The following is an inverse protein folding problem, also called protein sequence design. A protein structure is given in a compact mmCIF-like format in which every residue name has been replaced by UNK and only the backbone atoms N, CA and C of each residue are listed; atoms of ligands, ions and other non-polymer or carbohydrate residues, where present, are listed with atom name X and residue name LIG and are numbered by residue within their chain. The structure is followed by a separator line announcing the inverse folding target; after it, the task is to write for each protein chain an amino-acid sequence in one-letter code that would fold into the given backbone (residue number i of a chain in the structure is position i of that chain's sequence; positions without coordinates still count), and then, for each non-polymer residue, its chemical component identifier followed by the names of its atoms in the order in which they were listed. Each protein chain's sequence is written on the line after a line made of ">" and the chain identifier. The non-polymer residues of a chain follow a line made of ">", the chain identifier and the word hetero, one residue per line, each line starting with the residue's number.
data_IF_425303305985
#
_entry.id   IF_425303305985
#
_cell.length_a   1.000
_cell.length_b   1.000
_cell.length_c   1.000
_cell.angle_alpha   90.00
_cell.angle_beta   90.00
_cell.angle_gamma   90.00
#
_symmetry.space_group_name_H-M   'P 1'
#
loop_
_entity.id
_entity.type
_entity.pdbx_description
1 polymer ?
#
# COMPACT_ATOMS: atom_id res chain seq x y z
N UNK A 1 58.43 5.99 -28.29
CA UNK A 1 58.81 7.35 -28.09
C UNK A 1 57.40 8.28 -28.60
N UNK A 2 56.69 8.99 -27.41
CA UNK A 2 55.94 9.89 -27.69
C UNK A 2 55.17 10.04 -28.62
N UNK A 3 53.44 10.24 -29.20
CA UNK A 3 52.12 11.04 -28.39
C UNK A 3 51.05 11.25 -29.38
N UNK A 4 50.08 10.83 -28.65
CA UNK A 4 48.96 11.23 -29.01
C UNK A 4 48.40 12.74 -29.08
N UNK A 5 47.75 13.41 -29.97
CA UNK A 5 45.99 12.92 -30.01
C UNK A 5 45.22 13.84 -31.29
N UNK A 6 44.29 13.74 -30.92
CA UNK A 6 42.93 14.64 -31.70
C UNK A 6 42.73 14.04 -32.95
N UNK A 7 41.60 13.47 -32.97
CA UNK A 7 40.83 13.02 -33.73
C UNK A 7 38.85 13.62 -32.42
N UNK A 8 38.66 14.52 -31.77
CA UNK A 8 37.60 15.24 -30.88
C UNK A 8 36.40 14.87 -32.52
N UNK A 9 35.32 14.68 -32.27
CA UNK A 9 33.80 14.97 -32.66
C UNK A 9 32.95 13.89 -32.96
N UNK A 10 32.42 12.99 -32.48
CA UNK A 10 31.51 12.88 -32.67
C UNK A 10 30.68 11.77 -32.14
N UNK A 11 30.51 11.18 -30.45
CA UNK A 11 30.03 10.26 -30.24
C UNK A 11 29.19 10.89 -28.81
N UNK A 12 28.08 11.99 -29.04
CA UNK A 12 27.21 11.91 -27.71
C UNK A 12 25.85 11.05 -27.93
N UNK A 13 25.50 10.90 -26.36
CA UNK A 13 24.41 10.31 -26.09
C UNK A 13 23.96 8.27 -26.94
N UNK A 14 24.07 7.65 -26.30
CA UNK A 14 22.78 6.80 -25.52
C UNK A 14 22.98 6.19 -24.76
N UNK A 15 23.17 6.82 -23.69
CA UNK A 15 23.39 6.28 -22.20
C UNK A 15 21.53 5.24 -21.89
N UNK A 16 21.30 4.76 -22.64
CA UNK A 16 19.77 3.96 -22.27
C UNK A 16 20.01 3.30 -20.95
N UNK A 17 19.37 4.33 -20.02
CA UNK A 17 18.74 3.80 -18.75
C UNK A 17 17.34 3.13 -19.12
N UNK A 18 17.62 2.14 -19.35
CA UNK A 18 16.45 1.05 -18.61
C UNK A 18 16.44 1.56 -16.92
N UNK A 19 15.71 2.97 -16.85
CA UNK A 19 14.47 2.50 -15.51
C UNK A 19 13.89 1.22 -15.80
N UNK A 20 13.95 -0.22 -15.44
CA UNK A 20 13.27 -0.75 -14.63
C UNK A 20 12.23 -0.09 -13.58
N UNK A 21 11.15 0.17 -14.28
CA UNK A 21 10.26 0.70 -13.13
C UNK A 21 9.89 -0.57 -12.02
N UNK A 22 10.72 -0.95 -11.25
CA UNK A 22 10.63 -1.48 -9.93
C UNK A 22 9.00 -1.26 -9.52
N UNK A 23 7.73 -1.85 -9.53
CA UNK A 23 7.11 -1.81 -8.40
C UNK A 23 7.21 -1.25 -7.26
N UNK A 24 6.68 -0.75 -6.62
CA UNK A 24 6.47 -0.19 -5.21
C UNK A 24 7.15 -1.67 -4.07
N UNK A 25 8.04 -2.11 -3.97
CA UNK A 25 8.96 -3.03 -2.90
C UNK A 25 8.67 -1.84 -2.02
N UNK A 26 8.18 -2.46 -0.92
CA UNK A 26 8.45 -1.69 0.59
C UNK A 26 9.22 -2.26 0.36
N UNK A 27 10.66 -0.96 0.57
CA UNK A 27 12.07 -1.56 1.20
C UNK A 27 12.47 -1.30 2.50
N UNK A 28 13.02 -2.65 3.03
CA UNK A 28 13.27 -2.56 4.15
C UNK A 28 14.17 -1.24 4.74
N UNK A 29 13.53 -0.81 6.19
CA UNK A 29 14.18 0.36 6.20
C UNK A 29 14.75 0.02 7.68
N UNK A 30 15.50 1.07 7.89
CA UNK A 30 16.43 0.61 9.28
C UNK A 30 15.35 1.08 10.62
N UNK A 31 15.24 0.63 10.99
CA UNK A 31 13.68 0.78 12.03
C UNK A 31 14.39 0.72 13.81
N UNK A 32 15.46 0.84 14.04
CA UNK A 32 16.14 1.13 15.25
C UNK A 32 15.74 1.49 16.39
N UNK A 33 15.22 2.36 16.26
CA UNK A 33 14.45 3.24 17.34
C UNK A 33 13.04 3.41 17.20
N UNK A 34 12.35 2.35 16.09
CA UNK A 34 10.76 1.98 16.79
C UNK A 34 10.82 0.51 16.77
N UNK A 35 11.83 0.11 16.81
CA UNK A 35 12.02 -1.88 17.77
C UNK A 35 12.85 -1.35 18.70
N UNK A 36 12.51 -2.26 19.50
CA UNK A 36 13.42 -2.79 20.39
C UNK A 36 13.74 -4.20 20.80
N UNK A 37 14.98 -4.58 21.18
CA UNK A 37 15.28 -6.14 21.54
C UNK A 37 14.90 -6.27 22.73
N UNK A 38 14.23 -6.98 23.73
CA UNK A 38 14.76 -7.33 24.78
C UNK A 38 15.58 -7.84 25.43
N UNK A 39 16.87 -7.51 25.48
CA UNK A 39 17.83 -7.91 26.38
C UNK A 39 17.45 -8.98 27.65
N UNK A 40 16.82 -8.54 28.34
CA UNK A 40 16.11 -9.51 29.57
C UNK A 40 15.43 -10.59 29.53
N UNK A 41 15.25 -10.53 28.11
CA UNK A 41 14.12 -11.67 27.46
C UNK A 41 14.65 -12.60 26.43
N UNK A 42 15.52 -13.00 26.60
CA UNK A 42 16.15 -14.01 26.20
C UNK A 42 16.14 -15.62 26.41
N UNK A 43 15.29 -16.53 25.41
CA UNK A 43 14.86 -17.83 25.81
C UNK A 43 16.40 -19.01 25.25
N UNK A 44 16.57 -19.20 25.97
CA UNK A 44 17.70 -20.30 26.39
C UNK A 44 17.22 -21.52 25.04
N UNK A 45 17.30 -22.12 23.72
CA UNK A 45 16.72 -23.23 23.10
C UNK A 45 17.61 -24.51 23.16
N UNK A 46 19.24 -24.14 23.19
CA UNK A 46 19.88 -25.05 23.22
C UNK A 46 21.40 -24.56 23.59
N UNK A 47 22.60 -25.69 24.35
CA UNK A 47 23.67 -25.55 24.68
C UNK A 47 24.70 -26.52 24.50
N UNK A 48 25.83 -26.08 23.89
CA UNK A 48 26.68 -27.27 23.60
C UNK A 48 28.20 -27.02 24.02
N UNK A 49 28.63 -27.68 24.72
CA UNK A 49 30.18 -27.42 24.97
C UNK A 49 30.79 -27.78 23.75
N UNK A 50 32.25 -26.71 23.23
CA UNK A 50 32.63 -26.76 22.07
C UNK A 50 34.03 -27.09 22.81
N UNK A 51 34.97 -26.22 23.40
CA UNK A 51 35.88 -26.61 23.81
C UNK A 51 36.17 -26.67 25.64
N UNK A 52 37.09 -26.68 26.68
CA UNK A 52 37.10 -26.85 27.86
C UNK A 52 36.58 -25.34 28.21
N UNK A 53 37.26 -24.19 27.50
CA UNK A 53 36.30 -22.57 27.67
C UNK A 53 35.42 -22.31 26.82
N UNK A 54 35.11 -22.84 25.77
CA UNK A 54 34.25 -22.13 24.92
C UNK A 54 33.02 -23.02 24.46
N UNK A 55 31.68 -22.46 24.91
CA UNK A 55 30.13 -22.47 24.96
C UNK A 55 30.00 -22.09 23.85
N UNK A 56 28.68 -23.06 23.13
CA UNK A 56 27.82 -22.38 21.78
C UNK A 56 26.37 -22.32 22.74
N UNK A 57 25.52 -21.78 22.23
CA UNK A 57 24.44 -21.16 22.55
C UNK A 57 23.33 -20.89 21.42
N UNK A 58 22.07 -21.38 21.28
CA UNK A 58 21.13 -21.10 20.31
C UNK A 58 20.11 -20.29 20.86
N UNK A 59 19.54 -19.25 20.75
CA UNK A 59 19.00 -17.90 22.11
C UNK A 59 17.74 -17.91 20.82
N UNK A 60 16.91 -17.75 21.14
CA UNK A 60 15.63 -16.71 21.10
C UNK A 60 15.28 -15.49 21.54
N UNK A 61 14.76 -14.70 20.79
CA UNK A 61 15.07 -13.14 21.32
C UNK A 61 13.28 -12.56 21.47
N UNK A 62 13.27 -11.40 22.42
CA UNK A 62 11.92 -11.01 22.25
C UNK A 62 12.03 -9.43 21.59
N UNK A 63 11.20 -9.20 20.39
CA UNK A 63 11.13 -7.57 20.05
C UNK A 63 9.85 -6.88 20.44
N UNK A 64 9.68 -5.45 21.20
CA UNK A 64 8.86 -5.11 20.96
C UNK A 64 8.28 -3.60 20.19
N UNK A 65 7.43 -3.38 19.12
CA UNK A 65 7.30 -2.35 18.71
C UNK A 65 6.72 -1.49 19.28
N UNK A 66 7.52 -0.13 19.06
CA UNK A 66 7.13 1.20 20.23
C UNK A 66 6.27 2.08 19.61
N UNK A 67 5.72 1.65 18.30
CA UNK A 67 4.78 2.19 17.30
C UNK A 67 3.22 2.21 17.13
N UNK A 68 2.77 3.33 17.25
CA UNK A 68 0.73 3.14 17.35
C UNK A 68 1.14 2.60 15.76
N UNK A 69 2.27 1.66 14.51
CA UNK A 69 1.79 1.58 13.27
C UNK A 69 2.35 0.12 13.03
N UNK A 70 1.91 -0.89 12.45
CA UNK A 70 1.48 -2.21 12.08
C UNK A 70 3.07 -2.72 11.39
N UNK A 71 4.47 -3.04 11.70
CA UNK A 71 5.82 -3.71 10.81
C UNK A 71 5.37 -4.67 10.43
N UNK A 72 5.78 -5.33 9.47
CA UNK A 72 5.83 -6.40 8.59
C UNK A 72 6.98 -6.48 8.28
N UNK A 73 7.43 -7.95 8.14
CA UNK A 73 9.13 -8.09 7.73
C UNK A 73 9.86 -7.78 8.80
N UNK A 74 9.91 -7.90 9.82
CA UNK A 74 10.69 -7.39 11.32
C UNK A 74 11.34 -8.56 11.14
N UNK A 75 12.87 -7.96 10.77
CA UNK A 75 13.78 -8.89 11.29
C UNK A 75 15.35 -7.96 12.03
N UNK A 76 15.92 -8.94 12.62
CA UNK A 76 17.69 -8.53 13.64
C UNK A 76 18.46 -9.03 13.11
N UNK A 77 19.12 -8.06 13.22
CA UNK A 77 21.08 -8.76 12.35
C UNK A 77 21.70 -7.85 13.83
N UNK A 78 22.66 -8.76 14.19
CA UNK A 78 23.53 -8.90 15.42
C UNK A 78 24.83 -8.30 14.71
N UNK A 79 25.11 -6.81 14.70
CA UNK A 79 25.97 -5.97 14.47
C UNK A 79 27.15 -5.75 15.49
N UNK A 80 27.54 -6.07 16.33
CA UNK A 80 28.45 -5.48 17.66
C UNK A 80 28.06 -6.70 18.68
N UNK A 81 29.62 -7.14 18.85
CA UNK A 81 29.68 -8.47 19.96
C UNK A 81 30.93 -7.70 20.98
N UNK A 82 30.42 -8.44 22.04
CA UNK A 82 31.62 -8.09 23.22
C UNK A 82 32.82 -9.30 22.27
N UNK A 83 34.56 -9.29 22.61
CA UNK A 83 35.31 -9.72 22.60
C UNK A 83 35.64 -11.14 23.10
N UNK A 84 34.44 -11.84 23.51
CA UNK A 84 34.69 -12.83 24.00
C UNK A 84 33.41 -13.89 23.13
N UNK A 85 32.90 -13.02 22.31
CA UNK A 85 31.38 -13.57 21.94
C UNK A 85 31.79 -13.75 20.39
N UNK A 86 31.61 -14.69 19.61
CA UNK A 86 31.73 -15.01 18.43
C UNK A 86 30.18 -15.34 18.18
N UNK A 87 30.13 -14.55 17.01
CA UNK A 87 28.37 -14.60 16.09
C UNK A 87 29.14 -15.76 15.09
N UNK A 88 27.76 -16.96 15.37
CA UNK A 88 27.74 -17.97 14.35
C UNK A 88 26.68 -17.97 13.18
N UNK A 89 25.45 -17.39 13.76
CA UNK A 89 24.61 -16.97 13.03
C UNK A 89 24.11 -15.74 13.60
N UNK A 90 23.57 -14.86 13.27
CA UNK A 90 23.59 -13.74 14.04
C UNK A 90 21.97 -13.20 13.35
N UNK A 91 21.10 -13.54 12.62
CA UNK A 91 20.21 -12.91 11.96
C UNK A 91 18.58 -13.39 13.34
N UNK A 92 17.67 -12.57 13.42
CA UNK A 92 16.59 -13.26 13.71
C UNK A 92 15.36 -12.61 12.75
N UNK A 93 14.31 -13.35 12.89
CA UNK A 93 12.88 -12.86 11.87
C UNK A 93 11.94 -12.98 13.05
N UNK A 94 11.14 -11.82 13.26
CA UNK A 94 9.88 -11.40 13.61
C UNK A 94 8.73 -11.37 13.38
N UNK A 95 8.77 -11.31 11.91
CA UNK A 95 7.85 -11.04 11.02
C UNK A 95 6.67 -10.10 11.47
N UNK A 96 5.36 -10.10 11.35
CA UNK A 96 4.75 -9.19 11.87
C UNK A 96 4.72 -9.01 13.44
N UNK A 97 5.04 -7.43 13.38
CA UNK A 97 4.19 -6.63 15.38
C UNK A 97 3.65 -6.43 14.79
N UNK A 98 2.41 -6.58 15.61
CA UNK A 98 0.99 -5.68 15.67
C UNK A 98 1.63 -4.21 16.41
N UNK A 99 0.76 -2.71 16.01
CA UNK A 99 0.97 -1.99 17.39
C UNK A 99 1.26 -1.81 18.56
N UNK A 100 2.69 -1.13 19.42
CA UNK A 100 2.68 -1.76 20.48
C UNK A 100 2.89 -3.00 21.48
N UNK A 101 2.99 -3.93 20.73
CA UNK A 101 2.68 -5.49 20.78
C UNK A 101 4.21 -5.94 20.75
N UNK A 102 4.78 -6.74 21.81
CA UNK A 102 5.85 -7.41 21.56
C UNK A 102 5.81 -8.90 21.23
N UNK A 103 6.58 -9.63 20.62
CA UNK A 103 6.50 -10.98 20.08
C UNK A 103 8.39 -11.60 20.14
N UNK A 104 8.09 -12.88 20.17
CA UNK A 104 9.12 -13.34 19.90
C UNK A 104 10.07 -14.16 18.58
N UNK A 105 10.91 -14.60 18.23
CA UNK A 105 11.71 -14.71 17.32
C UNK A 105 11.07 -15.95 16.85
N UNK A 106 10.79 -16.13 15.33
CA UNK A 106 10.80 -17.59 15.09
C UNK A 106 11.65 -18.46 14.89
N UNK A 107 12.67 -17.61 14.49
CA UNK A 107 14.48 -18.49 14.43
C UNK A 107 15.14 -18.03 15.76
N UNK A 108 16.43 -18.58 15.68
CA UNK A 108 17.18 -18.59 16.79
C UNK A 108 18.80 -18.00 16.43
N UNK A 109 18.90 -17.07 16.74
CA UNK A 109 20.60 -16.50 16.67
C UNK A 109 21.52 -17.71 17.61
N UNK A 110 22.89 -18.24 17.19
CA UNK A 110 23.63 -18.50 17.70
C UNK A 110 25.16 -18.17 17.92
N UNK A 111 25.42 -18.40 18.90
CA UNK A 111 26.64 -17.31 19.53
C UNK A 111 27.72 -18.88 20.02
N UNK A 112 28.92 -18.14 20.34
CA UNK A 112 29.64 -18.90 21.08
C UNK A 112 30.77 -17.94 21.96
N UNK A 113 30.88 -18.49 23.12
CA UNK A 113 30.95 -17.51 24.64
C UNK A 113 32.59 -18.27 25.23
N UNK A 114 33.67 -17.41 24.96
CA UNK A 114 34.83 -17.44 25.88
C UNK A 114 34.10 -17.34 27.03
N UNK A 115 33.85 -18.83 28.48
CA UNK A 115 33.49 -18.80 29.35
C UNK A 115 35.25 -18.22 30.34
N UNK A 116 36.38 -17.85 29.67
CA UNK A 116 37.39 -17.06 30.79
C UNK A 116 37.27 -15.87 31.14
N UNK A 117 36.54 -14.97 29.79
CA UNK A 117 35.82 -13.53 30.78
C UNK A 117 34.71 -13.57 31.04
N UNK A 118 34.69 -12.88 31.93
CA UNK A 118 33.05 -11.94 31.85
C UNK A 118 32.31 -11.82 31.02
N UNK A 119 31.06 -12.06 31.05
CA UNK A 119 29.86 -11.67 29.78
C UNK A 119 28.75 -11.33 29.99
N UNK A 120 28.02 -10.19 29.29
CA UNK A 120 26.29 -9.73 29.31
C UNK A 120 26.06 -9.74 28.41
N UNK A 121 25.03 -10.56 28.14
CA UNK A 121 24.18 -10.25 26.64
C UNK A 121 23.42 -9.29 26.63
N UNK A 122 23.47 -8.10 27.47
CA UNK A 122 22.97 -6.76 27.25
C UNK A 122 23.63 -6.25 26.12
N UNK A 123 25.00 -6.30 26.36
CA UNK A 123 26.13 -5.65 25.36
C UNK A 123 25.75 -6.17 23.97
N UNK A 124 25.27 -6.74 23.40
CA UNK A 124 25.07 -7.32 21.97
C UNK A 124 23.85 -5.95 21.58
N UNK A 125 24.52 -5.58 20.27
CA UNK A 125 24.08 -4.13 19.47
C UNK A 125 23.04 -5.42 18.00
N UNK A 126 21.69 -4.72 17.91
CA UNK A 126 21.50 -5.35 16.76
C UNK A 126 21.15 -3.93 16.03
N UNK A 127 21.33 -4.57 14.86
CA UNK A 127 20.62 -3.46 13.51
C UNK A 127 18.96 -4.34 13.21
N UNK A 128 18.31 -3.91 13.62
CA UNK A 128 16.66 -4.14 13.33
C UNK A 128 16.40 -3.65 12.04
N UNK A 129 15.75 -4.30 11.15
CA UNK A 129 15.08 -3.58 9.38
C UNK A 129 13.84 -4.04 9.42
N UNK A 130 12.63 -3.69 8.79
CA UNK A 130 11.44 -3.88 8.39
C UNK A 130 10.70 -3.48 7.76
N UNK A 131 9.26 -3.28 7.19
CA UNK A 131 8.58 -2.83 6.28
C UNK A 131 7.58 -2.27 6.98
N UNK A 132 7.76 -0.91 7.43
CA UNK A 132 6.44 -0.20 8.22
C UNK A 132 5.58 0.07 6.64
N UNK A 133 4.02 -1.16 7.42
CA UNK A 133 2.93 -0.68 6.46
C UNK A 133 2.81 1.49 6.53
N UNK A 134 2.86 1.73 5.47
CA UNK A 134 2.45 3.32 5.72
C UNK A 134 1.27 3.60 6.16
N UNK A 135 1.09 4.60 7.38
CA UNK A 135 0.16 4.78 7.97
C UNK A 135 -1.26 4.73 7.25
N UNK A 136 -2.25 3.88 7.13
CA UNK A 136 -3.54 4.74 6.49
C UNK A 136 -3.37 5.67 6.34
N UNK A 137 -3.33 6.38 5.25
CA UNK A 137 -3.30 8.30 5.41
C UNK A 137 -5.00 8.34 5.20
N UNK A 138 -4.96 8.67 6.32
CA UNK A 138 -6.14 9.13 6.43
C UNK A 138 -6.53 10.30 5.19
N UNK A 139 -7.60 10.63 4.73
CA UNK A 139 -7.67 11.61 3.12
C UNK A 139 -7.45 13.16 3.55
N UNK A 140 -6.51 13.23 2.94
CA UNK A 140 -6.25 14.56 3.21
C UNK A 140 -6.38 15.91 2.51
N UNK A 141 -7.77 15.53 1.30
CA UNK A 141 -8.49 16.34 0.86
C UNK A 141 -9.78 16.10 0.70
N UNK A 142 -11.10 17.15 0.69
CA UNK A 142 -12.04 17.26 0.49
C UNK A 142 -12.70 16.98 -1.32
N UNK A 143 -12.86 16.25 -1.71
CA UNK A 143 -13.11 16.01 -3.17
C UNK A 143 -13.98 14.23 -3.03
N UNK A 144 -14.03 14.09 -4.78
CA UNK A 144 -13.97 13.18 -5.48
C UNK A 144 -13.21 12.18 -6.19
N UNK A 145 -12.05 11.48 -5.77
CA UNK A 145 -11.15 10.83 -6.26
C UNK A 145 -11.09 9.33 -6.78
N UNK A 146 -10.88 8.99 -8.23
CA UNK A 146 -10.72 8.00 -9.15
C UNK A 146 -9.41 7.10 -9.03
N UNK A 147 -8.87 5.79 -8.80
CA UNK A 147 -8.00 4.99 -9.64
C UNK A 147 -8.39 4.07 -10.19
N UNK A 148 -7.70 3.64 -11.17
CA UNK A 148 -7.94 2.98 -12.34
C UNK A 148 -6.86 2.05 -12.09
N UNK A 149 -7.03 0.59 -11.67
CA UNK A 149 -5.77 -0.70 -11.41
C UNK A 149 -4.83 0.14 -10.76
N UNK A 150 -5.04 0.67 -9.79
CA UNK A 150 -3.85 1.38 -8.66
C UNK A 150 -2.99 2.12 -9.11
N UNK A 151 -3.39 3.01 -10.29
CA UNK A 151 -2.89 4.05 -10.86
C UNK A 151 -2.27 3.82 -12.15
N UNK A 152 -2.45 2.73 -12.60
CA UNK A 152 -1.78 2.24 -14.03
C UNK A 152 -2.54 3.32 -15.47
N UNK A 153 -3.53 3.92 -15.13
CA UNK A 153 -4.10 5.37 -15.10
C UNK A 153 -3.67 6.58 -14.61
N UNK A 154 -2.71 6.87 -14.65
CA UNK A 154 -2.50 8.30 -13.77
C UNK A 154 -3.16 9.88 -13.94
N UNK A 155 -4.12 10.23 -12.52
CA UNK A 155 -4.04 11.61 -12.93
C UNK A 155 -3.19 12.33 -12.35
N UNK A 156 -3.75 13.60 -12.12
CA UNK A 156 -2.87 14.80 -11.72
C UNK A 156 -2.72 15.05 -10.22
N UNK A 157 -3.91 13.88 -9.44
CA UNK A 157 -3.72 14.21 -8.10
C UNK A 157 -2.46 14.47 -7.66
N UNK A 158 -1.79 15.56 -6.38
CA UNK A 158 -0.69 15.73 -5.78
C UNK A 158 -0.52 15.23 -4.41
N UNK A 159 -1.59 15.27 -3.91
CA UNK A 159 -1.70 14.79 -2.70
C UNK A 159 -1.49 13.29 -1.55
N UNK A 160 -0.93 13.46 -0.70
CA UNK A 160 -0.52 11.83 -0.54
C UNK A 160 -1.21 10.78 -0.71
N UNK A 161 -2.50 11.23 0.25
CA UNK A 161 -3.95 9.99 0.29
C UNK A 161 -4.38 9.53 -1.09
N UNK A 162 -4.32 10.23 -1.96
CA UNK A 162 -4.86 9.97 -3.81
C UNK A 162 -4.06 10.51 -4.77
N UNK A 163 -2.70 10.37 -4.10
CA UNK A 163 -1.33 10.20 -5.22
C UNK A 163 -1.47 9.86 -6.71
N UNK A 164 -1.53 10.76 -7.72
CA UNK A 164 -1.39 9.76 -9.35
C UNK A 164 -3.16 9.63 -9.72
N UNK A 165 -3.97 9.92 -8.37
CA UNK A 165 -5.46 9.64 -8.99
C UNK A 165 -6.43 10.61 -10.06
N UNK A 166 -7.40 10.41 -10.23
CA UNK A 166 -8.08 10.96 -11.18
C UNK A 166 -9.16 12.20 -10.15
N UNK A 167 -9.35 13.28 -10.05
CA UNK A 167 -10.25 14.14 -9.61
C UNK A 167 -11.46 13.86 -9.98
N UNK A 168 -12.44 14.34 -9.59
CA UNK A 168 -13.94 13.86 -10.81
C UNK A 168 -14.76 14.71 -9.84
N UNK A 169 -15.40 15.52 -10.57
CA UNK A 169 -16.67 16.83 -10.75
C UNK A 169 -18.21 15.81 -9.85
N UNK A 170 -18.27 14.76 -10.93
CA UNK A 170 -19.51 14.27 -10.45
C UNK A 170 -19.37 12.79 -10.89
N UNK A 171 -19.82 12.07 -10.18
CA UNK A 171 -20.33 10.86 -10.53
C UNK A 171 -22.28 10.25 -10.31
N UNK A 172 -22.00 9.24 -10.93
CA UNK A 172 -23.45 8.53 -11.06
C UNK A 172 -23.56 7.25 -11.33
N UNK A 173 -24.20 6.36 -10.43
CA UNK A 173 -24.55 5.13 -10.79
C UNK A 173 -25.75 4.82 -10.54
N UNK A 174 -26.91 4.41 -11.19
CA UNK A 174 -28.31 4.11 -11.04
C UNK A 174 -28.65 2.12 -11.27
N UNK A 175 -29.58 1.59 -10.47
CA UNK A 175 -29.29 0.23 -10.45
C UNK A 175 -31.45 0.24 -10.79
N UNK A 176 -31.69 -0.75 -11.17
CA UNK A 176 -33.36 -0.68 -11.56
C UNK A 176 -33.62 -2.68 -11.56
N UNK A 177 -35.28 -2.75 -11.19
CA UNK A 177 -35.65 -4.30 -11.45
C UNK A 177 -36.65 -4.57 -11.78
N UNK A 178 -36.61 -5.45 -12.80
CA UNK A 178 -37.95 -5.50 -13.89
C UNK A 178 -39.27 -6.21 -12.96
N UNK A 179 -38.91 -6.05 -11.64
CA UNK A 179 -40.28 -6.79 -11.08
C UNK A 179 -41.29 -5.94 -10.92
N UNK A 180 -42.77 -6.52 -11.08
CA UNK A 180 -43.76 -6.14 -11.17
C UNK A 180 -44.74 -6.43 -9.63
N UNK A 181 -45.20 -5.53 -9.12
CA UNK A 181 -46.41 -6.32 -8.04
C UNK A 181 -47.64 -6.17 -8.52
N UNK A 182 -47.83 -5.17 -9.49
CA UNK A 182 -49.09 -5.35 -10.45
C UNK A 182 -49.76 -6.60 -11.24
N UNK A 183 -48.85 -7.13 -11.39
CA UNK A 183 -49.55 -8.87 -11.47
C UNK A 183 -49.87 -9.75 -10.35
N UNK A 184 -51.11 -10.20 -10.52
CA UNK A 184 -51.33 -11.21 -9.50
C UNK A 184 -50.37 -12.76 -8.97
N UNK A 185 -49.67 -12.70 -8.10
CA UNK A 185 -48.31 -13.93 -8.32
C UNK A 185 -47.23 -13.66 -7.93
N UNK A 186 -46.28 -14.63 -7.75
CA UNK A 186 -44.89 -14.11 -7.36
C UNK A 186 -44.18 -13.91 -8.67
N UNK A 187 -43.73 -12.02 -9.13
CA UNK A 187 -43.24 -11.90 -10.23
C UNK A 187 -41.22 -12.25 -9.98
N UNK A 188 -41.31 -12.46 -10.79
CA UNK A 188 -39.44 -12.44 -10.50
C UNK A 188 -38.88 -11.09 -11.35
N UNK A 189 -38.42 -10.75 -10.47
CA UNK A 189 -37.52 -9.52 -11.12
C UNK A 189 -36.29 -10.03 -11.83
N UNK A 190 -35.59 -9.30 -12.58
CA UNK A 190 -34.03 -8.82 -12.83
C UNK A 190 -33.44 -8.00 -12.33
N UNK A 191 -32.18 -8.04 -11.50
CA UNK A 191 -31.90 -6.85 -10.92
C UNK A 191 -30.94 -6.58 -12.51
N UNK A 192 -30.70 -4.81 -12.87
CA UNK A 192 -30.12 -4.20 -13.85
C UNK A 192 -29.62 -3.20 -12.72
N UNK A 193 -27.31 -3.43 -13.26
CA UNK A 193 -26.95 -2.17 -12.97
C UNK A 193 -26.33 -1.38 -14.57
N UNK A 194 -27.00 -0.08 -14.39
CA UNK A 194 -26.31 0.58 -15.58
C UNK A 194 -25.35 1.00 -15.14
N UNK A 195 -24.13 0.99 -16.94
CA UNK A 195 -22.80 2.01 -16.78
C UNK A 195 -22.66 3.21 -15.45
N UNK A 196 -21.57 3.05 -14.75
CA UNK A 196 -21.33 4.13 -13.68
C UNK A 196 -20.90 4.98 -14.70
N UNK A 197 -21.32 6.71 -14.54
CA UNK A 197 -20.67 7.33 -15.45
C UNK A 197 -19.52 8.42 -14.22
N UNK A 198 -19.06 9.42 -14.84
CA UNK A 198 -17.75 9.87 -14.16
C UNK A 198 -17.87 11.18 -14.93
N UNK A 199 -17.73 12.30 -14.02
CA UNK A 199 -17.41 13.74 -14.98
C UNK A 199 -16.10 14.17 -14.03
N UNK A 200 -15.15 14.39 -14.81
CA UNK A 200 -13.75 14.84 -14.88
C UNK A 200 -13.14 15.84 -15.34
N UNK A 201 -11.99 17.04 -15.36
CA UNK A 201 -11.36 17.74 -16.16
C UNK A 201 -10.71 16.89 -16.86
N UNK A 202 -10.03 17.80 -17.84
CA UNK A 202 -9.15 16.92 -19.07
C UNK A 202 -7.66 17.53 -18.09
N UNK A 203 -6.85 16.18 -17.73
CA UNK A 203 -5.76 15.66 -17.40
C UNK A 203 -5.14 14.67 -17.73
N UNK A 204 -4.06 14.72 -17.30
CA UNK A 204 -3.04 13.34 -17.61
C UNK A 204 -3.70 11.89 -18.10
N UNK A 205 -5.14 11.64 -17.23
CA UNK A 205 -5.50 10.20 -17.84
C UNK A 205 -6.14 10.45 -19.08
N UNK A 206 -6.60 11.67 -19.55
CA UNK A 206 -7.30 11.72 -20.61
C UNK A 206 -7.52 10.68 -21.44
N UNK A 207 -5.72 10.90 -22.22
CA UNK A 207 -5.19 10.58 -23.69
C UNK A 207 -5.25 8.93 -22.88
N UNK A 208 -4.46 8.27 -22.02
CA UNK A 208 -5.09 6.85 -22.00
C UNK A 208 -6.21 6.13 -21.41
N UNK A 209 -6.95 7.21 -21.41
CA UNK A 209 -8.29 6.37 -21.32
C UNK A 209 -9.04 6.48 -22.65
N UNK A 210 -8.60 7.43 -23.66
CA UNK A 210 -9.23 7.34 -24.86
C UNK A 210 -8.44 5.55 -25.63
N UNK A 211 -7.58 5.71 -25.16
CA UNK A 211 -6.37 4.55 -25.18
C UNK A 211 -7.06 3.56 -25.53
N UNK A 212 -7.29 3.57 -23.80
CA UNK A 212 -8.42 1.91 -23.31
C UNK A 212 -9.99 1.67 -23.72
N UNK A 213 -10.36 2.45 -24.80
CA UNK A 213 -11.69 2.42 -25.00
C UNK A 213 -11.23 2.08 -26.67
N UNK A 214 -10.21 2.35 -27.31
CA UNK A 214 -9.89 1.81 -28.27
C UNK A 214 -9.08 0.36 -28.65
N UNK A 215 -8.82 0.02 -27.36
CA UNK A 215 -8.52 -1.03 -27.38
C UNK A 215 -9.02 -2.17 -26.97
N UNK A 216 -10.17 -1.67 -26.20
CA UNK A 216 -11.14 -2.65 -25.66
C UNK A 216 -10.35 -3.19 -24.48
N UNK A 217 -9.40 -2.55 -23.72
CA UNK A 217 -9.49 -3.11 -22.35
C UNK A 217 -9.84 -3.02 -21.46
N UNK A 218 -9.91 -4.14 -20.27
CA UNK A 218 -10.62 -4.45 -19.13
C UNK A 218 -9.04 -3.94 -18.23
N UNK A 219 -9.93 -3.54 -16.72
CA UNK A 219 -9.34 -2.84 -15.88
C UNK A 219 -9.59 -4.01 -14.91
N UNK A 220 -9.17 -4.54 -14.23
CA UNK A 220 -9.39 -5.76 -12.61
C UNK A 220 -9.95 -4.30 -11.64
N UNK A 221 -9.92 -3.49 -11.27
CA UNK A 221 -10.03 -2.70 -9.98
C UNK A 221 -10.19 -1.26 -10.71
N UNK A 222 -11.74 -0.32 -10.79
CA UNK A 222 -11.68 1.05 -10.53
C UNK A 222 -12.64 1.30 -9.26
N UNK A 223 -11.54 1.93 -8.25
CA UNK A 223 -12.31 2.77 -7.13
C UNK A 223 -12.22 4.20 -7.35
N UNK A 224 -13.29 4.64 -6.55
CA UNK A 224 -13.83 5.76 -6.24
C UNK A 224 -14.18 6.33 -5.09
N UNK A 225 -13.25 7.11 -4.13
CA UNK A 225 -13.56 8.11 -3.06
C UNK A 225 -14.29 9.06 -2.82
N UNK A 226 -15.44 8.80 -2.43
CA UNK A 226 -16.08 10.50 -1.73
C UNK A 226 -15.62 11.08 -0.23
N UNK A 227 -14.55 11.72 -0.50
CA UNK A 227 -14.07 12.17 1.12
C UNK A 227 -14.95 13.40 1.19
N UNK A 228 -15.56 13.47 2.90
CA UNK A 228 -16.06 14.45 3.40
C UNK A 228 -15.09 15.25 5.05
N UNK A 229 -15.57 16.45 4.82
CA UNK A 229 -14.65 17.07 6.32
C UNK A 229 -15.78 17.05 7.16
N UNK A 230 -15.70 16.91 8.80
CA UNK A 230 -16.27 16.95 9.75
C UNK A 230 -15.68 17.14 11.02
N UNK A 231 -16.03 18.27 11.70
CA UNK A 231 -14.51 18.46 12.98
C UNK A 231 -13.65 18.44 12.52
N UNK A 232 -13.03 19.03 11.73
CA UNK A 232 -11.95 19.02 11.13
C UNK A 232 -10.78 17.84 10.93
N UNK A 233 -11.72 17.05 10.55
CA UNK A 233 -11.13 15.54 10.41
C UNK A 233 -11.71 15.36 8.99
N UNK A 234 -11.11 14.85 7.89
CA UNK A 234 -11.39 14.10 6.89
C UNK A 234 -11.88 12.66 6.81
N UNK A 235 -12.87 12.16 5.96
CA UNK A 235 -13.07 10.84 6.32
C UNK A 235 -13.57 10.29 4.47
N UNK A 236 -13.28 9.02 4.39
CA UNK A 236 -14.46 8.83 3.18
C UNK A 236 -15.93 8.30 3.68
N UNK A 237 -16.41 9.04 3.28
CA UNK A 237 -17.95 9.25 3.21
C UNK A 237 -18.80 7.80 2.20
N UNK A 238 -18.01 8.24 1.35
CA UNK A 238 -18.50 7.08 0.38
C UNK A 238 -17.38 6.34 -0.45
N UNK A 239 -17.28 5.29 -0.74
CA UNK A 239 -16.52 4.41 -1.81
C UNK A 239 -17.09 3.74 -2.35
N UNK A 240 -16.53 3.32 -3.41
CA UNK A 240 -17.52 2.77 -4.56
C UNK A 240 -16.51 1.78 -5.54
N UNK A 241 -16.47 0.54 -5.27
CA UNK A 241 -15.41 -0.09 -5.92
C UNK A 241 -15.82 -0.99 -7.07
N UNK A 242 -15.79 -0.80 -8.35
CA UNK A 242 -16.14 -1.65 -9.53
C UNK A 242 -14.99 -2.78 -10.08
N UNK A 243 -15.58 -4.19 -10.32
CA UNK A 243 -14.70 -4.84 -10.52
C UNK A 243 -14.88 -5.26 -11.85
N UNK A 244 -13.47 -5.66 -12.77
CA UNK A 244 -13.53 -6.33 -14.37
C UNK A 244 -14.65 -5.20 -15.15
N UNK A 245 -13.62 -4.05 -14.96
CA UNK A 245 -14.36 -2.49 -15.67
C UNK A 245 -14.02 -2.02 -16.91
N UNK A 246 -15.00 -2.08 -17.80
CA UNK A 246 -14.74 -1.55 -19.13
C UNK A 246 -14.60 -0.11 -19.00
N UNK A 247 -14.04 0.51 -19.82
CA UNK A 247 -14.50 2.06 -20.14
C UNK A 247 -15.26 2.36 -21.43
N UNK A 248 -16.31 2.30 -21.71
CA UNK A 248 -17.71 2.14 -22.54
C UNK A 248 -17.40 3.52 -23.54
N UNK A 249 -17.07 4.29 -23.26
CA UNK A 249 -17.31 5.86 -23.92
C UNK A 249 -16.59 6.81 -22.84
N UNK A 250 -16.28 7.85 -23.42
CA UNK A 250 -15.21 9.33 -23.12
C UNK A 250 -15.91 10.33 -24.10
N UNK A 251 -16.56 11.40 -23.74
CA UNK A 251 -17.44 12.87 -24.70
C UNK A 251 -16.64 13.85 -24.35
N UNK A 252 -15.89 14.90 -24.94
CA UNK A 252 -15.39 15.78 -24.21
C UNK A 252 -15.98 16.96 -24.53
N UNK A 253 -16.78 17.94 -23.84
CA UNK A 253 -17.02 19.20 -24.43
C UNK A 253 -16.29 20.11 -23.75
N UNK A 254 -16.18 21.54 -24.43
CA UNK A 254 -15.56 23.06 -23.78
C UNK A 254 -16.16 23.88 -24.70
N UNK A 255 -17.05 25.23 -24.19
CA UNK A 255 -17.37 26.64 -24.92
C UNK A 255 -16.18 27.61 -24.78
N UNK A 256 -16.52 28.63 -25.74
CA UNK A 256 -15.38 29.58 -26.05
C UNK A 256 -15.40 30.42 -24.56
N UNK A 257 -14.52 30.64 -24.11
CA UNK A 257 -14.28 31.60 -22.92
C UNK A 257 -14.44 30.88 -21.69
N UNK A 258 -14.42 29.20 -21.63
CA UNK A 258 -13.79 28.91 -20.51
C UNK A 258 -12.54 27.95 -20.28
N UNK A 259 -12.25 28.06 -18.88
CA UNK A 259 -10.62 27.84 -19.05
C UNK A 259 -10.43 26.12 -18.69
N UNK A 260 -11.46 25.76 -18.59
CA UNK A 260 -12.00 24.22 -18.28
C UNK A 260 -12.26 22.85 -19.03
N UNK A 261 -11.46 22.14 -19.71
CA UNK A 261 -12.26 21.39 -20.44
C UNK A 261 -12.96 20.05 -19.17
N UNK A 262 -14.04 20.36 -19.58
CA UNK A 262 -14.69 19.11 -18.92
C UNK A 262 -14.85 17.63 -19.93
N UNK A 263 -14.87 16.21 -19.34
CA UNK A 263 -15.14 15.32 -20.30
C UNK A 263 -16.39 14.36 -18.86
N UNK A 264 -16.47 13.53 -19.79
CA UNK A 264 -17.68 12.59 -19.32
C UNK A 264 -16.82 11.13 -19.56
N UNK A 265 -16.90 9.92 -18.69
CA UNK A 265 -16.38 9.08 -19.07
C UNK A 265 -17.47 7.91 -18.74
N UNK A 266 -17.77 6.88 -19.60
CA UNK A 266 -19.37 5.71 -18.99
C UNK A 266 -17.98 4.36 -18.57
N UNK A 267 -18.36 3.67 -17.70
CA UNK A 267 -17.83 2.54 -17.36
C UNK A 267 -18.75 1.69 -16.57
N UNK A 268 -18.51 0.58 -17.63
CA UNK A 268 -19.21 -0.99 -17.34
C UNK A 268 -18.37 -1.91 -16.63
N UNK A 269 -19.27 -2.43 -16.09
CA UNK A 269 -18.22 -3.83 -14.52
C UNK A 269 -19.27 -4.72 -14.45
N UNK A 270 -18.36 -5.64 -14.11
CA UNK A 270 -18.96 -7.28 -13.51
C UNK A 270 -19.32 -7.29 -12.23
N UNK A 271 -18.74 -6.51 -11.54
CA UNK A 271 -18.99 -6.12 -9.98
C UNK A 271 -19.27 -4.57 -9.22
N UNK A 272 -20.25 -4.65 -8.38
CA UNK A 272 -20.16 -3.15 -7.62
C UNK A 272 -20.30 -3.74 -6.36
N UNK A 273 -19.32 -2.91 -5.41
CA UNK A 273 -18.84 -3.09 -4.04
C UNK A 273 -19.19 -1.74 -3.95
N UNK A 274 -20.14 -1.06 -2.11
CA UNK A 274 -20.24 0.14 -1.96
C UNK A 274 -19.94 0.03 -0.31
N UNK A 275 -19.58 1.23 -0.16
CA UNK A 275 -19.29 1.26 1.38
C UNK A 275 -19.48 3.04 1.97
N UNK A 276 -20.49 2.54 3.09
CA UNK A 276 -20.48 4.27 3.50
C UNK A 276 -20.61 4.45 4.83
N UNK A 277 -20.16 5.80 5.23
CA UNK A 277 -19.54 5.59 6.70
C UNK A 277 -20.38 6.69 7.11
N UNK A 278 -21.56 6.30 8.11
CA UNK A 278 -22.39 7.28 8.72
C UNK A 278 -22.02 8.07 9.94
N UNK A 279 -21.88 9.60 9.93
CA UNK A 279 -21.86 10.35 11.15
C UNK A 279 -22.99 10.84 11.74
N UNK A 280 -22.41 10.82 12.76
CA UNK A 280 -23.33 12.18 13.74
C UNK A 280 -23.47 13.11 14.04
N UNK A 281 -23.93 13.92 14.59
CA UNK A 281 -24.05 15.22 14.94
C UNK A 281 -22.63 15.80 15.60
N UNK A 282 -22.15 15.62 15.45
CA UNK A 282 -20.89 15.42 16.88
C UNK A 282 -19.74 14.89 16.18
N UNK A 283 -19.70 14.70 14.93
CA UNK A 283 -18.95 14.38 14.02
C UNK A 283 -17.73 12.93 14.58
N UNK A 284 -18.92 12.29 14.98
CA UNK A 284 -18.37 10.43 15.22
C UNK A 284 -18.92 10.11 14.03
N UNK A 285 -17.58 9.01 13.73
CA UNK A 285 -17.78 7.98 12.55
C UNK A 285 -18.03 7.00 13.18
N UNK A 286 -19.08 6.68 12.14
CA UNK A 286 -19.65 5.32 12.75
C UNK A 286 -19.31 4.22 11.89
N UNK A 287 -19.59 2.63 12.66
CA UNK A 287 -19.19 1.83 11.78
C UNK A 287 -19.51 1.62 10.03
N UNK A 288 -18.59 1.68 9.15
CA UNK A 288 -19.30 1.43 7.51
C UNK A 288 -20.01 0.36 7.51
N UNK A 289 -20.57 0.56 6.29
CA UNK A 289 -21.58 -0.15 5.62
C UNK A 289 -21.77 -0.74 4.25
N UNK A 290 -21.22 -1.73 4.35
CA UNK A 290 -20.91 -2.76 2.92
C UNK A 290 -22.31 -2.98 2.39
N UNK A 291 -22.08 -2.81 0.96
CA UNK A 291 -22.72 -3.53 -0.01
C UNK A 291 -22.01 -3.81 -1.37
N UNK A 292 -22.52 -5.50 -1.38
CA UNK A 292 -21.53 -5.79 -2.98
C UNK A 292 -23.25 -6.54 -3.80
N UNK A 293 -22.67 -6.28 -4.83
CA UNK A 293 -23.96 -6.57 -5.87
C UNK A 293 -22.96 -7.39 -6.86
N UNK A 294 -22.89 -8.24 -7.53
CA UNK A 294 -22.17 -9.26 -8.76
C UNK A 294 -23.14 -9.44 -10.02
N UNK A 295 -22.83 -9.17 -11.24
CA UNK A 295 -23.49 -9.94 -12.38
C UNK A 295 -22.36 -11.37 -12.41
N UNK A 296 -23.09 -12.55 -12.37
CA UNK A 296 -23.02 -13.81 -12.94
C UNK A 296 -24.19 -13.87 -13.49
#
# INVERSE_FOLDING_TARGET
>A
MRLLPNILLRMFFLCICTTIFVSGFAVAENIDTKVVIDHNNFTLVSSRRVTRTVSEYSIRAVATNLTAVEIKNVTAKLILTPPNIKVIDGNLSFGVLAPNATAPSSDEFTIQIDLRQSYSLADLKWEVTGELVPPVSGPSAVGIFMSIDKNVIKGDVVHKSHKDWIELLAWSEGSSNTGSTHQGGTTTGVYRLGDVGVAKLLDSASLPLRMAIASGRYFDEVQIDVIKSCGGNKYTQYAITLNQVLVTSLSASASGGVDNLAEYVSLNTASIETMYTPVDRDCRLEDPIYSLVSYE
#
